data_IF_228291222897
#
_entry.id   IF_228291222897
#
_cell.length_a   1.000
_cell.length_b   1.000
_cell.length_c   1.000
_cell.angle_alpha   90.00
_cell.angle_beta   90.00
_cell.angle_gamma   90.00
#
_symmetry.space_group_name_H-M   'P 1'
#
loop_
_entity.id
_entity.type
_entity.pdbx_description
1 polymer ?
#
# COMPACT_ATOMS: atom_id res chain seq x y z
N UNK A 1 45.03 3.40 -13.12
CA UNK A 1 44.32 4.78 -12.88
C UNK A 1 43.02 4.32 -13.26
N UNK A 2 42.51 2.66 -13.27
CA UNK A 2 41.06 2.63 -13.31
C UNK A 2 40.17 2.67 -11.88
N UNK A 3 41.53 1.83 -10.82
CA UNK A 3 41.36 1.80 -9.66
C UNK A 3 40.55 2.80 -8.97
N UNK A 4 40.55 4.20 -9.05
CA UNK A 4 40.42 5.65 -8.25
C UNK A 4 39.05 5.83 -8.58
N UNK A 5 39.18 5.73 -10.04
CA UNK A 5 37.30 6.23 -10.99
C UNK A 5 36.69 4.79 -10.13
N UNK A 6 37.16 3.61 -10.40
CA UNK A 6 36.09 2.50 -9.44
C UNK A 6 35.25 2.83 -8.27
N UNK A 7 36.52 3.04 -7.76
CA UNK A 7 36.23 3.79 -5.91
C UNK A 7 35.32 4.92 -5.79
N UNK A 8 35.59 5.88 -7.03
CA UNK A 8 34.78 7.24 -6.42
C UNK A 8 33.48 6.97 -7.42
N UNK A 9 33.15 5.99 -8.40
CA UNK A 9 31.99 5.46 -8.38
C UNK A 9 31.40 4.80 -8.06
N UNK A 10 31.86 3.64 -6.78
CA UNK A 10 30.89 3.23 -5.85
C UNK A 10 30.74 4.21 -4.63
N UNK A 11 31.22 4.96 -4.40
CA UNK A 11 31.06 6.13 -2.76
C UNK A 11 29.89 7.16 -3.58
N UNK A 12 29.91 7.43 -4.79
CA UNK A 12 28.83 8.26 -5.46
C UNK A 12 27.61 7.41 -5.42
N UNK A 13 27.18 6.33 -6.27
CA UNK A 13 26.43 5.07 -5.89
C UNK A 13 25.86 4.94 -4.99
N UNK A 14 26.75 4.65 -3.68
CA UNK A 14 26.60 4.53 -2.28
C UNK A 14 25.98 5.36 -1.89
N UNK A 15 26.36 6.95 -2.05
CA UNK A 15 25.46 8.06 -1.30
C UNK A 15 24.12 8.61 -1.79
N UNK A 16 24.03 8.10 -3.49
CA UNK A 16 22.88 8.34 -4.10
C UNK A 16 21.59 7.25 -3.64
N UNK A 17 22.22 5.89 -3.16
CA UNK A 17 21.40 4.62 -2.35
C UNK A 17 20.87 5.16 -0.92
N UNK A 18 21.38 6.01 -0.02
CA UNK A 18 21.00 6.45 1.24
C UNK A 18 20.25 7.96 0.96
N UNK A 19 20.75 8.82 0.12
CA UNK A 19 20.30 9.98 0.12
C UNK A 19 18.76 9.85 -0.63
N UNK A 20 18.68 8.85 -1.65
CA UNK A 20 17.40 8.74 -2.02
C UNK A 20 15.96 8.88 -0.91
N UNK A 21 14.72 9.63 -1.41
CA UNK A 21 13.59 9.72 -0.85
C UNK A 21 12.92 8.79 -1.40
N UNK A 22 13.19 8.42 -2.81
CA UNK A 22 12.06 7.09 -3.23
C UNK A 22 12.79 5.63 -3.09
N UNK A 23 11.92 4.93 -1.96
CA UNK A 23 12.62 3.84 -1.85
C UNK A 23 12.94 2.76 -3.32
N UNK A 24 12.18 3.19 -4.06
CA UNK A 24 12.54 2.03 -5.31
C UNK A 24 13.38 2.63 -6.00
N UNK A 25 13.65 3.88 -6.16
CA UNK A 25 14.79 4.45 -7.14
C UNK A 25 15.69 4.28 -5.89
N UNK A 26 16.34 4.07 -4.94
CA UNK A 26 17.15 3.32 -3.70
C UNK A 26 17.94 2.45 -4.06
N UNK A 27 16.42 1.21 -4.17
CA UNK A 27 17.24 -0.07 -4.29
C UNK A 27 17.47 -0.14 -5.81
N UNK A 28 17.07 0.49 -6.64
CA UNK A 28 17.91 0.19 -8.18
C UNK A 28 19.24 0.75 -8.51
N UNK A 29 19.47 1.89 -7.09
CA UNK A 29 21.15 2.30 -6.89
C UNK A 29 21.91 1.60 -6.48
N UNK A 30 21.59 0.73 -5.27
CA UNK A 30 21.62 -0.52 -4.27
C UNK A 30 22.21 -1.68 -5.04
N UNK A 31 21.30 -1.80 -6.25
CA UNK A 31 21.72 -2.87 -7.42
C UNK A 31 22.94 -2.09 -8.17
N UNK A 32 23.00 -1.28 -8.78
CA UNK A 32 24.21 -0.79 -9.29
C UNK A 32 24.94 -0.59 -8.96
N UNK A 33 25.06 -0.39 -7.26
CA UNK A 33 26.47 -0.23 -6.39
C UNK A 33 27.00 -2.03 -6.78
N UNK A 34 26.14 -2.80 -5.92
CA UNK A 34 26.13 -4.34 -6.23
C UNK A 34 27.36 -4.35 -7.82
N UNK A 35 26.52 -4.19 -8.48
CA UNK A 35 27.17 -4.69 -9.76
C UNK A 35 28.46 -4.03 -10.21
N UNK A 36 28.77 -2.81 -9.57
CA UNK A 36 29.96 -1.98 -9.90
C UNK A 36 30.70 -2.65 -8.74
N UNK A 37 30.74 -3.03 -7.57
CA UNK A 37 31.48 -3.89 -6.62
C UNK A 37 31.81 -4.84 -7.47
N UNK A 38 30.79 -6.23 -7.95
CA UNK A 38 31.09 -7.14 -8.87
C UNK A 38 32.34 -6.99 -9.38
N UNK A 39 32.26 -6.30 -10.57
CA UNK A 39 33.52 -5.67 -11.86
C UNK A 39 34.80 -4.63 -10.46
N UNK A 40 34.51 -4.00 -9.93
CA UNK A 40 35.45 -4.40 -8.34
C UNK A 40 36.31 -5.35 -8.47
N UNK A 41 35.96 -6.51 -8.19
CA UNK A 41 36.61 -8.02 -6.92
C UNK A 41 37.28 -8.68 -8.79
N UNK A 42 36.31 -8.52 -10.22
CA UNK A 42 37.11 -8.74 -11.31
C UNK A 42 38.23 -8.28 -11.83
N UNK A 43 38.61 -6.90 -11.59
CA UNK A 43 39.45 -6.34 -12.04
C UNK A 43 40.81 -7.12 -10.56
N UNK A 44 40.35 -7.03 -9.61
CA UNK A 44 41.20 -7.71 -8.35
C UNK A 44 41.60 -9.42 -8.18
N UNK A 45 41.27 -9.43 -9.19
CA UNK A 45 41.05 -11.19 -9.95
C UNK A 45 40.57 -12.06 -8.82
N UNK A 46 39.53 -11.62 -8.22
CA UNK A 46 38.80 -12.54 -7.78
C UNK A 46 37.53 -12.86 -8.15
N UNK A 47 36.99 -13.66 -9.64
CA UNK A 47 35.86 -14.00 -9.92
C UNK A 47 34.94 -14.40 -9.14
N UNK A 48 35.43 -15.66 -8.29
CA UNK A 48 34.22 -16.65 -7.09
C UNK A 48 33.77 -15.15 -6.92
N UNK A 49 34.01 -14.16 -5.91
CA UNK A 49 33.43 -13.59 -5.28
C UNK A 49 32.77 -12.14 -6.16
N UNK A 50 33.55 -12.16 -7.21
CA UNK A 50 32.23 -11.27 -8.30
C UNK A 50 31.16 -11.85 -8.69
N UNK A 51 31.82 -13.25 -9.00
CA UNK A 51 29.90 -13.89 -9.61
C UNK A 51 28.87 -14.02 -8.27
N UNK A 52 29.54 -14.19 -6.78
CA UNK A 52 28.55 -14.31 -5.79
C UNK A 52 28.02 -13.03 -5.67
N UNK A 53 29.06 -11.73 -5.36
CA UNK A 53 28.16 -10.73 -5.41
C UNK A 53 27.21 -10.40 -6.51
N UNK A 54 27.69 -10.83 -8.12
CA UNK A 54 26.63 -10.38 -8.83
C UNK A 54 25.29 -11.71 -9.12
N UNK A 55 25.45 -12.35 -8.34
CA UNK A 55 24.55 -13.17 -8.32
C UNK A 55 23.34 -12.94 -6.64
N UNK A 56 23.92 -12.43 -5.58
CA UNK A 56 23.38 -12.74 -4.46
C UNK A 56 22.93 -10.56 -4.36
N UNK A 57 23.49 -10.24 -5.00
CA UNK A 57 23.63 -8.56 -4.47
C UNK A 57 22.79 -7.95 -5.36
N UNK A 58 23.16 -7.71 -6.84
CA UNK A 58 22.09 -7.64 -7.57
C UNK A 58 20.80 -8.70 -7.91
N UNK A 59 21.29 -9.96 -7.74
CA UNK A 59 19.96 -10.84 -8.57
C UNK A 59 19.14 -10.55 -7.19
N UNK A 60 19.12 -11.36 -6.37
CA UNK A 60 18.35 -11.91 -5.43
C UNK A 60 17.88 -10.89 -4.17
N UNK A 61 18.65 -9.88 -4.05
CA UNK A 61 18.57 -8.89 -3.33
C UNK A 61 17.62 -7.85 -3.82
N UNK A 62 18.08 -7.51 -4.57
CA UNK A 62 17.10 -6.43 -5.23
C UNK A 62 15.73 -6.59 -5.85
N UNK A 63 15.67 -8.06 -6.17
CA UNK A 63 14.64 -8.93 -6.27
C UNK A 63 13.99 -8.81 -5.17
N UNK A 64 14.27 -9.53 -3.70
CA UNK A 64 13.46 -9.20 -3.01
C UNK A 64 13.23 -7.88 -2.00
N UNK A 65 13.91 -6.95 -2.25
CA UNK A 65 13.65 -5.94 -2.16
C UNK A 65 12.12 -5.06 -3.28
N UNK A 66 12.72 -5.43 -3.95
CA UNK A 66 11.08 -4.59 -5.20
C UNK A 66 10.38 -5.37 -4.60
N UNK A 67 9.88 -7.08 -4.65
CA UNK A 67 8.84 -7.15 -3.86
C UNK A 67 8.11 -7.20 -2.87
N UNK A 68 9.50 -7.05 -1.61
CA UNK A 68 9.07 -6.35 -0.31
C UNK A 68 8.44 -4.93 -0.67
N UNK A 69 8.55 -3.94 -1.56
CA UNK A 69 8.27 -2.93 -1.78
C UNK A 69 6.70 -2.78 -2.45
N UNK A 70 6.70 -4.22 -3.38
CA UNK A 70 5.18 -4.33 -3.36
C UNK A 70 4.20 -4.46 -2.57
N UNK A 71 4.65 -4.97 -1.71
CA UNK A 71 3.40 -5.35 -0.64
C UNK A 71 3.65 -4.62 0.31
N UNK A 72 4.02 -2.89 0.21
CA UNK A 72 3.98 -2.24 1.35
C UNK A 72 2.99 -1.12 0.79
N UNK A 73 2.45 -1.07 0.05
CA UNK A 73 1.29 -0.60 -0.55
C UNK A 73 -0.24 -0.87 0.13
N UNK A 74 -0.44 -0.02 1.05
CA UNK A 74 -1.13 -0.78 2.04
C UNK A 74 -2.19 0.20 1.77
N UNK A 75 -3.55 -0.36 1.51
CA UNK A 75 -4.82 0.30 1.78
C UNK A 75 -5.52 0.74 2.83
N UNK A 76 -6.23 1.45 3.21
CA UNK A 76 -6.30 1.64 4.94
C UNK A 76 -7.62 1.62 4.86
N UNK A 77 -8.45 0.31 5.18
CA UNK A 77 -9.88 0.84 5.22
C UNK A 77 -10.40 0.37 6.58
N UNK A 78 -11.12 1.32 7.16
CA UNK A 78 -11.78 1.48 8.42
C UNK A 78 -13.28 1.32 8.44
N UNK A 79 -13.29 0.02 9.16
CA UNK A 79 -15.08 0.09 9.35
C UNK A 79 -15.58 0.97 10.95
N UNK A 80 -17.07 1.62 10.66
CA UNK A 80 -17.31 2.05 11.65
C UNK A 80 -18.86 1.41 11.80
N UNK A 81 -19.38 1.34 13.22
CA UNK A 81 -21.22 1.03 13.14
C UNK A 81 -21.25 1.70 14.25
N UNK A 82 -22.32 2.75 14.07
CA UNK A 82 -22.85 3.50 14.91
C UNK A 82 -23.59 2.78 16.48
N UNK A 83 -23.91 1.05 16.19
CA UNK A 83 -24.34 1.04 16.98
C UNK A 83 -24.05 0.11 18.13
N UNK A 84 -22.57 0.09 17.58
CA UNK A 84 -21.70 -0.59 18.30
C UNK A 84 -21.07 -0.79 19.81
N UNK A 85 -22.32 -0.23 20.88
CA UNK A 85 -21.55 0.07 21.99
C UNK A 85 -21.19 -1.63 22.63
N UNK A 86 -21.25 -2.70 22.16
CA UNK A 86 -20.34 -3.74 22.05
C UNK A 86 -20.43 -4.53 20.74
N UNK A 87 -19.26 -4.54 20.37
CA UNK A 87 -18.87 -5.30 18.98
C UNK A 87 -18.93 -6.76 19.30
N UNK A 88 -20.09 -7.11 19.04
CA UNK A 88 -19.64 -8.57 19.36
C UNK A 88 -19.31 -9.38 18.27
N UNK A 89 -18.60 -10.48 18.20
CA UNK A 89 -17.79 -11.37 17.32
C UNK A 89 -18.55 -11.94 16.45
N UNK A 90 -19.45 -12.13 17.05
CA UNK A 90 -20.96 -12.84 16.05
C UNK A 90 -21.18 -11.59 14.47
N UNK A 91 -21.33 -10.25 14.76
CA UNK A 91 -21.43 -9.71 14.16
C UNK A 91 -20.11 -9.36 12.89
N UNK A 92 -18.97 -9.15 13.82
CA UNK A 92 -17.84 -9.00 13.01
C UNK A 92 -18.06 -9.77 12.13
N UNK A 93 -18.15 -10.62 12.32
CA UNK A 93 -17.83 -12.54 11.57
C UNK A 93 -18.74 -12.19 10.19
N UNK A 94 -20.23 -11.91 10.67
CA UNK A 94 -21.14 -11.69 9.50
C UNK A 94 -20.70 -10.36 8.69
N UNK A 95 -20.16 -8.85 8.60
CA UNK A 95 -19.70 -8.05 8.08
C UNK A 95 -18.50 -8.42 7.49
N UNK A 96 -17.22 -9.06 8.19
CA UNK A 96 -16.20 -9.67 7.06
C UNK A 96 -16.48 -10.66 6.40
N UNK A 97 -17.62 -11.67 6.77
CA UNK A 97 -17.94 -12.47 5.20
C UNK A 97 -18.79 -11.91 4.28
N UNK A 98 -19.15 -10.54 4.68
CA UNK A 98 -20.50 -10.53 3.86
C UNK A 98 -19.67 -9.28 2.86
N UNK A 99 -19.34 -7.93 3.16
CA UNK A 99 -17.94 -6.51 2.98
C UNK A 99 -17.31 -6.79 2.61
N UNK A 100 -16.44 -7.55 3.88
CA UNK A 100 -15.00 -6.96 4.01
C UNK A 100 -14.22 -7.89 3.03
N UNK A 101 -14.62 -9.54 3.40
CA UNK A 101 -13.79 -10.48 2.43
C UNK A 101 -13.65 -10.46 0.85
N UNK A 102 -15.01 -10.09 0.15
CA UNK A 102 -15.24 -9.88 -1.44
C UNK A 102 -14.41 -8.60 -1.69
N UNK A 103 -14.45 -7.35 -0.91
CA UNK A 103 -13.14 -6.14 -0.80
C UNK A 103 -11.96 -6.68 -1.10
N UNK A 104 -11.58 -7.52 0.16
CA UNK A 104 -10.24 -7.77 0.11
C UNK A 104 -10.05 -8.92 -0.86
N UNK A 105 -10.89 -9.42 -1.22
CA UNK A 105 -10.12 -10.46 -2.38
C UNK A 105 -10.30 -9.56 -3.97
N UNK A 106 -11.08 -8.33 -4.15
CA UNK A 106 -10.83 -8.19 -5.28
C UNK A 106 -10.19 -6.80 -5.11
N UNK A 107 -9.25 -5.90 -4.11
CA UNK A 107 -8.13 -5.92 -3.80
C UNK A 107 -7.01 -5.69 -4.42
N UNK A 108 -6.71 -7.47 -3.84
CA UNK A 108 -5.48 -8.06 -3.69
C UNK A 108 -5.26 -8.91 -5.02
N UNK A 109 -6.54 -9.21 -5.80
CA UNK A 109 -6.59 -10.11 -7.20
C UNK A 109 -6.76 -8.64 -7.96
N UNK A 110 -6.98 -7.50 -8.14
CA UNK A 110 -6.94 -6.21 -9.11
C UNK A 110 -5.87 -5.19 -9.32
N UNK A 111 -6.13 -5.04 -7.96
CA UNK A 111 -4.74 -4.21 -7.53
C UNK A 111 -3.25 -4.43 -6.96
N UNK A 112 -3.43 -5.76 -6.67
CA UNK A 112 -2.23 -6.18 -5.91
C UNK A 112 -1.82 -5.78 -4.86
N UNK A 113 -2.90 -5.11 -3.96
CA UNK A 113 -2.66 -4.50 -2.50
C UNK A 113 -3.46 -5.81 -1.53
N UNK A 114 -2.68 -5.38 -0.24
CA UNK A 114 -2.82 -5.91 0.71
C UNK A 114 -3.66 -4.70 1.76
N UNK A 115 -4.84 -4.77 1.63
CA UNK A 115 -6.11 -4.12 3.02
C UNK A 115 -5.72 -4.02 4.13
N UNK A 116 -5.31 -3.00 4.89
CA UNK A 116 -5.56 -3.11 6.24
C UNK A 116 -6.72 -2.63 6.66
N UNK A 117 -7.81 -3.38 7.68
CA UNK A 117 -8.85 -3.41 8.24
C UNK A 117 -8.82 -2.96 9.08
N UNK A 118 -9.21 -1.86 9.84
CA UNK A 118 -9.67 -1.55 11.52
C UNK A 118 -10.67 -1.28 11.31
N UNK A 119 -11.11 -1.41 12.98
CA UNK A 119 -12.63 -0.77 12.95
C UNK A 119 -12.72 -0.36 14.26
N UNK A 120 -13.25 0.47 14.09
CA UNK A 120 -13.23 1.51 15.05
C UNK A 120 -14.51 1.87 15.47
N UNK A 121 -14.31 2.58 16.85
CA UNK A 121 -16.16 3.41 17.55
C UNK A 121 -15.97 4.87 17.68
N UNK A 122 -14.72 4.86 17.46
CA UNK A 122 -14.72 6.67 16.96
C UNK A 122 -16.16 7.17 16.43
N UNK A 123 -16.39 8.79 16.42
CA UNK A 123 -17.30 9.15 15.57
C UNK A 123 -16.69 9.19 13.92
N UNK A 124 -17.83 8.82 13.05
CA UNK A 124 -17.31 9.52 11.77
C UNK A 124 -16.60 10.90 11.34
N UNK A 125 -16.63 11.77 12.35
CA UNK A 125 -16.08 13.32 11.84
C UNK A 125 -14.57 13.41 12.67
N UNK A 126 -14.26 12.74 13.74
CA UNK A 126 -12.90 12.74 13.95
C UNK A 126 -12.24 11.46 13.26
N UNK A 127 -12.39 10.79 12.39
CA UNK A 127 -11.60 9.98 11.85
C UNK A 127 -11.83 10.34 10.41
N UNK A 128 -12.42 11.35 9.96
CA UNK A 128 -13.13 11.96 8.61
C UNK A 128 -11.50 12.92 8.42
N UNK A 129 -11.56 13.68 9.62
CA UNK A 129 -10.24 14.77 10.26
C UNK A 129 -8.62 14.13 10.59
N UNK A 130 -8.94 13.23 10.94
CA UNK A 130 -7.07 12.57 10.90
C UNK A 130 -7.24 12.04 9.79
N UNK A 131 -7.59 11.78 8.45
CA UNK A 131 -7.10 12.00 7.29
C UNK A 131 -6.50 10.53 6.84
N UNK A 132 -5.88 9.93 7.83
CA UNK A 132 -5.33 8.55 7.92
C UNK A 132 -5.37 7.45 7.00
N UNK A 133 -6.75 7.69 6.60
CA UNK A 133 -7.64 6.07 6.42
C UNK A 133 -8.04 6.77 4.81
N UNK A 134 -7.48 5.56 3.96
CA UNK A 134 -8.40 5.91 2.46
C UNK A 134 -9.08 5.53 2.21
N UNK A 135 -10.15 4.44 3.09
CA UNK A 135 -11.35 4.09 2.38
C UNK A 135 -12.46 4.19 3.81
N UNK A 136 -13.56 4.65 3.61
CA UNK A 136 -14.16 4.84 5.34
C UNK A 136 -15.56 4.11 4.85
N UNK A 137 -15.63 2.73 5.76
CA UNK A 137 -16.85 1.99 5.51
C UNK A 137 -17.60 2.36 7.16
N UNK A 138 -18.43 3.16 6.62
CA UNK A 138 -19.72 3.88 7.78
C UNK A 138 -21.20 2.74 7.55
N UNK A 139 -21.62 1.97 8.77
CA UNK A 139 -22.93 1.72 8.92
C UNK A 139 -24.13 2.33 10.08
N UNK A 140 -24.93 3.08 9.51
CA UNK A 140 -26.27 3.49 10.13
C UNK A 140 -27.04 2.65 9.74
N UNK A 141 -27.71 2.21 10.78
CA UNK A 141 -29.16 1.17 10.83
C UNK A 141 -28.78 0.48 9.60
N UNK A 142 -29.55 0.31 8.59
CA UNK A 142 -29.87 -0.29 7.70
C UNK A 142 -28.98 -0.16 5.97
N UNK A 143 -28.36 1.19 6.02
CA UNK A 143 -27.80 2.19 5.38
C UNK A 143 -26.13 2.00 5.37
N UNK A 144 -25.55 1.17 4.60
CA UNK A 144 -24.11 1.67 4.40
C UNK A 144 -23.41 2.76 3.57
N UNK A 145 -22.65 3.67 3.83
CA UNK A 145 -22.00 4.58 3.46
C UNK A 145 -20.38 4.70 3.16
N UNK A 146 -20.21 4.63 2.16
CA UNK A 146 -18.71 4.19 1.53
C UNK A 146 -17.95 5.88 1.32
N UNK A 147 -16.78 6.12 2.43
CA UNK A 147 -15.64 7.51 2.20
C UNK A 147 -14.69 7.10 1.42
N UNK A 148 -14.26 8.12 0.42
CA UNK A 148 -13.32 7.90 -0.25
C UNK A 148 -12.92 9.23 -0.53
N UNK A 149 -11.51 9.59 -0.97
CA UNK A 149 -11.40 10.34 -2.02
C UNK A 149 -11.72 10.27 -3.32
N UNK A 150 -11.96 11.87 -4.23
CA UNK A 150 -12.86 11.78 -5.67
C UNK A 150 -11.33 11.09 -6.48
N UNK A 151 -10.34 12.08 -5.98
CA UNK A 151 -8.84 12.09 -6.64
C UNK A 151 -7.79 9.98 -6.62
N UNK A 152 -9.07 8.93 -5.22
CA UNK A 152 -8.62 8.06 -5.31
C UNK A 152 -9.18 6.85 -6.52
N UNK A 153 -8.20 6.27 -7.35
CA UNK A 153 -8.55 5.42 -8.61
C UNK A 153 -8.71 3.96 -7.68
N UNK A 154 -8.55 3.75 -6.79
CA UNK A 154 -8.45 2.43 -6.17
C UNK A 154 -10.63 2.81 -5.83
N UNK A 155 -10.21 3.93 -4.91
CA UNK A 155 -11.93 4.01 -4.70
C UNK A 155 -12.69 4.33 -5.60
N UNK A 156 -12.48 4.48 -6.63
CA UNK A 156 -13.23 4.59 -8.00
C UNK A 156 -13.48 3.15 -8.38
N UNK A 157 -12.65 2.47 -8.81
CA UNK A 157 -12.67 0.82 -8.96
C UNK A 157 -13.69 0.27 -8.25
N UNK A 158 -12.98 0.66 -7.00
CA UNK A 158 -14.27 -0.28 -6.18
C UNK A 158 -15.54 -0.41 -6.06
N UNK A 159 -16.25 1.11 -6.57
CA UNK A 159 -17.32 1.33 -6.87
C UNK A 159 -17.62 1.09 -8.42
N UNK A 160 -16.89 1.26 -9.06
CA UNK A 160 -17.65 0.47 -10.36
C UNK A 160 -17.55 -0.95 -10.40
N UNK A 161 -16.80 -1.89 -9.71
CA UNK A 161 -17.09 -3.12 -10.06
C UNK A 161 -18.05 -3.77 -8.60
N UNK A 162 -18.57 -2.71 -7.76
CA UNK A 162 -18.88 -2.63 -6.72
C UNK A 162 -20.37 -3.70 -6.65
N UNK A 163 -21.18 -3.89 -7.51
CA UNK A 163 -22.10 -4.65 -7.93
C UNK A 163 -21.75 -6.27 -8.24
N UNK A 164 -20.44 -6.60 -8.54
CA UNK A 164 -20.04 -7.62 -9.39
C UNK A 164 -19.04 -8.22 -7.76
N UNK A 165 -18.72 -7.43 -6.90
CA UNK A 165 -18.13 -7.86 -5.69
C UNK A 165 -18.49 -8.22 -4.48
N UNK A 166 -20.12 -7.55 -3.99
CA UNK A 166 -20.93 -7.98 -3.00
C UNK A 166 -22.14 -8.27 -3.33
N UNK A 167 -22.09 -8.97 -2.72
CA UNK A 167 -23.72 -9.32 -2.62
C UNK A 167 -24.76 -8.95 -2.05
N UNK A 168 -26.10 -8.44 -2.30
CA UNK A 168 -27.18 -7.43 -1.94
C UNK A 168 -27.35 -6.47 -1.37
N UNK A 169 -26.61 -5.38 -1.96
CA UNK A 169 -26.07 -4.15 -1.87
C UNK A 169 -27.49 -3.14 -2.40
N UNK A 170 -28.62 -3.21 -1.35
CA UNK A 170 -29.63 -2.69 -1.57
C UNK A 170 -29.39 -1.01 -0.86
N UNK A 171 -28.58 -0.96 -0.44
CA UNK A 171 -28.37 -0.20 0.46
C UNK A 171 -27.18 0.37 0.47
N UNK A 172 -26.15 0.88 -0.36
CA UNK A 172 -24.54 1.75 -0.11
C UNK A 172 -25.15 2.52 -0.60
N UNK A 173 -24.64 4.01 -0.23
CA UNK A 173 -24.53 4.53 -0.39
C UNK A 173 -22.87 5.82 -0.37
N UNK A 174 -22.54 6.41 -1.67
CA UNK A 174 -20.83 6.64 -1.90
C UNK A 174 -21.37 7.82 -2.13
N UNK A 175 -20.08 8.38 -0.88
CA UNK A 175 -19.70 9.39 -0.41
C UNK A 175 -18.42 10.25 -0.83
N UNK A 176 -17.99 11.15 -1.40
CA UNK A 176 -16.96 11.68 -1.73
C UNK A 176 -16.45 12.66 -0.34
N UNK A 177 -15.38 12.57 0.02
CA UNK A 177 -14.71 13.37 1.46
C UNK A 177 -14.79 14.87 0.48
N UNK A 178 -14.43 15.02 -0.32
CA UNK A 178 -14.14 16.28 -0.98
C UNK A 178 -15.31 17.12 -0.65
N UNK A 179 -16.27 16.20 -1.04
CA UNK A 179 -17.57 17.12 -0.96
C UNK A 179 -18.21 17.50 0.66
N UNK A 180 -17.54 16.35 1.43
CA UNK A 180 -18.16 16.69 2.90
C UNK A 180 -17.28 18.03 3.74
N UNK A 181 -16.01 17.87 2.82
CA UNK A 181 -15.41 19.11 3.79
C UNK A 181 -15.95 20.42 3.39
N UNK A 182 -16.53 20.63 2.22
CA UNK A 182 -17.88 21.83 1.71
C UNK A 182 -18.78 21.80 2.29
N UNK A 183 -19.03 22.90 3.44
CA UNK A 183 -19.69 23.10 4.66
C UNK A 183 -21.21 23.18 4.08
N UNK A 184 -21.83 22.71 2.88
CA UNK A 184 -23.03 22.23 2.60
C UNK A 184 -23.49 21.19 2.21
N UNK A 185 -22.89 19.89 2.73
CA UNK A 185 -23.58 18.56 2.73
C UNK A 185 -24.18 17.80 4.22
N UNK A 186 -24.05 18.95 5.09
CA UNK A 186 -24.82 18.70 6.80
C UNK A 186 -25.74 19.45 6.35
N UNK A 187 -27.42 19.21 6.10
CA UNK A 187 -28.82 18.72 6.35
C UNK A 187 -29.61 17.92 6.13
#
# INVERSE_FOLDING_TARGET
>A
MIEPILMCILLVLACISVLSDNLRRSIVFLGAFSLTMALTYLYYNAPDVALAEAAIGVGLSTIMYLVALKKIAVYSIIYIDEHADQINDDQINSISNTIIKPLELFLERTEEIEPQIAYSNHSLESIIEEDHHDFIIYKKDHLTYFYGKASDLIFQDIIANMNETIDNIEEIRVVFRDEVLSDDAIE
#
